data_IF_470421473086
#
_entry.id   IF_470421473086
#
_cell.length_a   1.000
_cell.length_b   1.000
_cell.length_c   1.000
_cell.angle_alpha   90.00
_cell.angle_beta   90.00
_cell.angle_gamma   90.00
#
_symmetry.space_group_name_H-M   'P 1'
#
loop_
_entity.id
_entity.type
_entity.pdbx_description
1 polymer ?
#
# COMPACT_ATOMS: atom_id res chain seq x y z
N UNK A 1 4.08 -0.06 23.96
CA UNK A 1 4.58 -0.26 22.61
C UNK A 1 4.37 -1.84 22.11
N UNK A 2 3.52 -1.28 20.72
CA UNK A 2 3.61 -2.35 19.86
C UNK A 2 5.08 -2.82 19.40
N UNK A 3 5.76 -3.76 19.00
CA UNK A 3 6.70 -4.39 18.47
C UNK A 3 7.59 -3.11 17.40
N UNK A 4 8.69 -2.58 17.81
CA UNK A 4 9.22 -1.74 16.89
C UNK A 4 9.50 -2.42 15.56
N UNK A 5 9.24 -3.77 15.45
CA UNK A 5 9.84 -4.16 13.83
C UNK A 5 8.27 -4.17 13.00
N UNK A 6 7.23 -4.23 13.87
CA UNK A 6 5.78 -4.07 13.07
C UNK A 6 5.59 -2.95 12.71
N UNK A 7 5.96 -1.87 13.55
CA UNK A 7 6.02 -0.51 12.78
C UNK A 7 7.14 -0.13 11.76
N UNK A 8 7.94 -0.69 12.09
CA UNK A 8 9.03 -0.25 10.65
C UNK A 8 8.28 -1.09 9.72
N UNK A 9 8.39 -2.05 9.53
CA UNK A 9 7.73 -2.76 8.26
C UNK A 9 6.62 -2.11 7.81
N UNK A 10 5.71 -1.40 8.56
CA UNK A 10 4.34 -0.34 8.12
C UNK A 10 5.33 0.77 7.40
N UNK A 11 6.25 1.27 7.86
CA UNK A 11 6.81 2.34 7.71
C UNK A 11 7.39 2.62 6.72
N UNK A 12 8.45 1.50 6.05
CA UNK A 12 8.95 1.05 4.95
C UNK A 12 7.71 1.06 3.97
N UNK A 13 6.71 0.35 4.40
CA UNK A 13 6.00 -0.16 3.52
C UNK A 13 4.96 1.15 2.91
N UNK A 14 5.14 1.93 3.88
CA UNK A 14 4.35 3.60 3.23
C UNK A 14 5.17 4.30 2.99
N UNK A 15 6.55 4.33 3.28
CA UNK A 15 7.65 4.52 1.97
C UNK A 15 7.08 4.82 0.73
N UNK A 16 7.47 2.95 0.82
CA UNK A 16 7.32 2.56 -0.89
C UNK A 16 6.22 3.03 -1.42
N UNK A 17 4.64 3.29 -1.03
CA UNK A 17 3.75 3.51 -1.32
C UNK A 17 3.67 5.04 -2.27
N UNK A 18 4.58 5.85 -1.00
CA UNK A 18 4.82 7.60 -1.41
C UNK A 18 5.38 7.77 -2.44
N UNK A 19 6.74 6.86 -2.82
CA UNK A 19 7.65 6.88 -3.80
C UNK A 19 6.64 6.42 -5.03
N UNK A 20 6.05 5.54 -5.03
CA UNK A 20 5.14 4.77 -5.85
C UNK A 20 4.22 5.85 -6.80
N UNK A 21 3.68 6.78 -5.48
CA UNK A 21 2.82 8.01 -5.27
C UNK A 21 3.25 8.87 -6.39
N UNK A 22 4.74 9.36 -5.80
CA UNK A 22 5.36 10.21 -6.66
C UNK A 22 5.84 10.14 -8.16
N UNK A 23 5.78 9.17 -7.88
CA UNK A 23 5.95 8.30 -9.55
C UNK A 23 4.90 8.30 -10.47
N UNK A 24 3.53 7.43 -10.12
CA UNK A 24 2.56 7.71 -10.91
C UNK A 24 1.76 9.34 -11.44
N UNK A 25 1.93 10.11 -10.58
CA UNK A 25 1.37 11.41 -10.55
C UNK A 25 1.68 12.53 -11.58
N UNK A 26 3.29 12.37 -11.98
CA UNK A 26 3.93 12.24 -13.46
C UNK A 26 3.57 11.67 -14.42
N UNK A 27 3.17 12.45 -15.52
CA UNK A 27 2.36 11.54 -16.91
C UNK A 27 4.13 10.75 -17.65
N UNK A 28 4.78 10.44 -16.95
CA UNK A 28 6.29 10.72 -17.87
C UNK A 28 6.98 9.34 -17.21
N UNK A 29 6.71 8.48 -16.74
CA UNK A 29 7.06 7.20 -16.04
C UNK A 29 6.49 5.85 -17.32
N UNK A 30 7.45 5.31 -17.77
CA UNK A 30 7.24 3.78 -18.10
C UNK A 30 6.00 3.00 -17.72
N UNK A 31 4.88 2.54 -18.34
CA UNK A 31 4.53 1.94 -17.77
C UNK A 31 5.08 0.59 -17.01
N UNK A 32 6.00 -0.06 -17.57
CA UNK A 32 6.47 -1.16 -17.42
C UNK A 32 7.18 -0.69 -15.84
N UNK A 33 8.19 0.32 -15.67
CA UNK A 33 8.68 0.80 -14.81
C UNK A 33 7.39 0.99 -13.06
N UNK A 34 6.54 1.84 -13.37
CA UNK A 34 5.60 1.46 -12.59
C UNK A 34 4.36 0.01 -12.05
N UNK A 35 4.63 -0.86 -13.07
CA UNK A 35 4.56 -2.18 -12.82
C UNK A 35 5.37 -3.28 -11.72
N UNK A 36 6.83 -3.05 -12.17
CA UNK A 36 8.13 -3.52 -11.34
C UNK A 36 7.77 -2.62 -10.05
N UNK A 37 7.70 -1.95 -9.80
CA UNK A 37 7.38 -0.91 -8.49
C UNK A 37 6.16 -1.48 -7.92
N UNK A 38 5.18 -1.85 -8.50
CA UNK A 38 4.09 -2.50 -7.92
C UNK A 38 4.38 -3.99 -7.36
N UNK A 39 4.95 -4.50 -8.05
CA UNK A 39 5.79 -6.03 -7.81
C UNK A 39 6.47 -5.88 -6.50
N UNK A 40 7.43 -5.18 -6.73
CA UNK A 40 8.48 -5.09 -5.49
C UNK A 40 7.62 -4.90 -4.04
N UNK A 41 6.34 -3.84 -4.36
CA UNK A 41 5.55 -3.17 -2.94
C UNK A 41 4.61 -4.51 -2.88
N UNK A 42 4.22 -5.09 -3.38
CA UNK A 42 3.62 -6.43 -3.05
C UNK A 42 4.16 -7.51 -2.83
N UNK A 43 5.72 -7.52 -3.21
CA UNK A 43 6.89 -8.60 -2.44
C UNK A 43 7.07 -8.01 -0.82
N UNK A 44 6.95 -6.64 -0.97
CA UNK A 44 7.61 -5.79 0.60
C UNK A 44 6.11 -6.09 1.36
N UNK A 45 5.07 -6.37 1.27
CA UNK A 45 3.40 -6.63 1.97
C UNK A 45 3.60 -8.31 2.39
N UNK A 46 4.00 -8.79 1.44
CA UNK A 46 4.04 -10.65 1.93
C UNK A 46 5.17 -10.58 2.62
N UNK A 47 5.95 -10.24 2.49
CA UNK A 47 7.60 -10.70 3.47
C UNK A 47 7.46 -10.26 4.86
N UNK A 48 6.93 -8.82 4.78
CA UNK A 48 6.99 -7.71 6.03
C UNK A 48 6.03 -7.82 6.46
N UNK A 49 4.56 -8.02 6.37
CA UNK A 49 3.11 -7.40 6.86
C UNK A 49 2.14 -8.48 7.10
N UNK A 50 1.83 -9.40 5.47
CA UNK A 50 1.62 -10.01 6.07
C UNK A 50 1.64 -11.43 6.66
N UNK A 51 3.32 -11.67 6.69
CA UNK A 51 4.22 -12.57 7.46
C UNK A 51 3.84 -12.04 9.02
N UNK A 52 3.39 -11.43 9.91
CA UNK A 52 3.28 -11.03 10.99
C UNK A 52 2.10 -11.56 11.38
N UNK A 53 2.51 -12.68 12.76
CA UNK A 53 1.65 -13.81 13.53
C UNK A 53 0.84 -12.26 14.04
N UNK A 54 -0.61 -13.11 14.25
CA UNK A 54 -1.15 -12.38 15.51
C UNK A 54 -1.02 -13.07 16.72
N UNK A 55 0.17 -13.90 16.99
CA UNK A 55 0.56 -13.94 18.50
C UNK A 55 1.49 -13.29 18.94
N UNK A 56 2.53 -12.16 17.72
CA UNK A 56 3.40 -11.23 17.82
C UNK A 56 2.58 -9.82 18.08
N UNK A 57 1.53 -9.63 17.95
CA UNK A 57 0.29 -8.47 18.45
C UNK A 57 -0.13 -8.76 19.56
N UNK A 58 -0.25 -7.59 20.87
CA UNK A 58 -0.97 -7.53 21.46
C UNK A 58 -2.34 -7.83 21.47
N UNK A 59 -3.18 -8.71 22.33
CA UNK A 59 -4.55 -9.08 22.27
C UNK A 59 -5.87 -8.10 21.85
N UNK A 60 -5.50 -6.46 22.52
CA UNK A 60 -6.47 -5.72 22.49
C UNK A 60 -6.25 -5.24 20.76
N UNK A 61 -5.04 -5.25 20.08
CA UNK A 61 -4.84 -4.82 18.93
C UNK A 61 -5.15 -6.17 17.72
N UNK A 62 -4.59 -7.41 17.87
CA UNK A 62 -5.02 -8.17 17.21
C UNK A 62 -5.88 -8.44 15.93
N UNK A 63 -7.34 -8.27 16.72
CA UNK A 63 -8.60 -8.33 15.18
C UNK A 63 -8.35 -6.63 14.69
N UNK A 64 -7.65 -5.43 15.40
CA UNK A 64 -7.26 -4.18 14.44
C UNK A 64 -7.05 -4.53 13.00
N UNK A 65 -4.91 -4.95 13.87
CA UNK A 65 -4.04 -5.83 12.75
C UNK A 65 -5.10 -6.83 11.69
N UNK A 66 -5.56 -7.85 11.69
CA UNK A 66 -6.15 -8.45 10.92
C UNK A 66 -7.35 -7.46 9.94
N UNK A 67 -8.04 -6.83 10.53
CA UNK A 67 -8.30 -6.05 9.64
C UNK A 67 -7.66 -5.17 8.66
N UNK A 68 -6.64 -4.38 9.26
CA UNK A 68 -5.85 -3.43 8.42
C UNK A 68 -5.17 -4.53 7.39
N UNK A 69 -5.00 -5.47 7.43
CA UNK A 69 -3.69 -6.46 7.16
C UNK A 69 -5.35 -6.89 5.64
N UNK A 70 -6.31 -7.23 5.63
CA UNK A 70 -7.17 -7.60 4.56
C UNK A 70 -7.44 -6.35 3.67
N UNK A 71 -7.46 -5.44 4.75
CA UNK A 71 -8.05 -3.77 3.45
C UNK A 71 -7.00 -3.72 2.91
N UNK A 72 -5.69 -3.66 3.24
CA UNK A 72 -4.29 -3.46 2.68
C UNK A 72 -4.14 -4.71 1.34
N UNK A 73 -4.48 -5.82 1.88
CA UNK A 73 -4.53 -7.19 0.35
C UNK A 73 -5.70 -6.67 -0.44
N UNK A 74 -6.82 -6.19 0.35
CA UNK A 74 -7.82 -6.11 -0.82
C UNK A 74 -7.48 -4.51 -1.94
N UNK A 75 -7.02 -3.59 -0.99
CA UNK A 75 -6.64 -2.19 -2.07
C UNK A 75 -5.12 -3.33 -2.75
N UNK A 76 -4.55 -3.61 -2.42
CA UNK A 76 -3.12 -4.20 -3.64
C UNK A 76 -3.71 -4.90 -4.81
N UNK A 77 -5.34 -5.50 -4.48
CA UNK A 77 -5.61 -6.73 -5.58
C UNK A 77 -6.22 -5.32 -6.36
N UNK A 78 -7.12 -4.13 -6.03
CA UNK A 78 -7.87 -3.59 -6.63
C UNK A 78 -6.69 -2.71 -7.60
N UNK A 79 -6.11 -2.24 -6.81
CA UNK A 79 -4.31 -1.56 -7.74
C UNK A 79 -3.43 -2.63 -8.51
N UNK A 80 -3.45 -3.60 -8.33
CA UNK A 80 -3.00 -4.72 -9.38
C UNK A 80 -4.23 -4.59 -10.99
N UNK A 81 -5.30 -4.36 -10.66
CA UNK A 81 -6.47 -4.76 -11.32
C UNK A 81 -6.14 -3.01 -12.51
N UNK A 82 -6.02 -1.82 -11.25
CA UNK A 82 -5.84 -0.31 -12.21
C UNK A 82 -4.76 -0.57 -13.23
N UNK A 83 -3.70 -0.90 -12.59
CA UNK A 83 -2.62 -1.21 -13.53
C UNK A 83 -2.22 -1.88 -14.49
N UNK A 84 -3.40 -3.29 -14.33
CA UNK A 84 -3.87 -3.80 -15.98
C UNK A 84 -4.49 -3.10 -16.86
N UNK A 85 -5.28 -2.09 -16.25
CA UNK A 85 -6.54 -1.13 -17.31
C UNK A 85 -5.35 0.08 -17.70
N UNK A 86 -4.71 0.55 -16.80
CA UNK A 86 -3.66 1.50 -17.22
C UNK A 86 -2.35 1.06 -18.24
N UNK A 87 -2.39 -0.39 -18.46
CA UNK A 87 -1.17 -1.15 -19.64
C UNK A 87 -2.32 -0.96 -20.67
N UNK A 88 -3.36 -1.51 -20.65
CA UNK A 88 -4.23 -1.41 -21.56
C UNK A 88 -5.27 -0.03 -22.26
N UNK A 89 -4.83 0.77 -21.98
CA UNK A 89 -5.25 2.04 -21.71
C UNK A 89 -4.86 2.41 -23.77
N UNK A 90 -5.81 2.91 -24.24
CA UNK A 90 -5.16 3.51 -25.71
C UNK A 90 -5.11 5.12 -26.34
N UNK A 91 -6.30 5.09 -25.17
CA UNK A 91 -6.65 6.82 -25.00
C UNK A 91 -5.58 7.40 -24.33
N UNK A 92 -5.45 8.47 -24.32
CA UNK A 92 -4.79 9.25 -23.37
C UNK A 92 -5.84 9.82 -22.26
N UNK A 93 -7.06 10.27 -22.76
CA UNK A 93 -7.84 10.24 -21.58
C UNK A 93 -8.27 9.13 -20.40
N UNK A 94 -8.77 8.20 -21.32
CA UNK A 94 -8.73 6.62 -20.89
C UNK A 94 -7.50 6.37 -19.61
N UNK A 95 -6.15 6.71 -20.03
CA UNK A 95 -5.22 6.80 -19.30
C UNK A 95 -4.68 7.51 -18.30
N UNK A 96 -5.38 8.52 -18.39
CA UNK A 96 -5.13 9.64 -17.16
C UNK A 96 -6.41 9.40 -16.00
N UNK A 97 -7.61 8.92 -16.31
CA UNK A 97 -8.68 8.39 -15.52
C UNK A 97 -8.27 7.52 -15.05
N UNK A 98 -7.45 6.26 -15.92
CA UNK A 98 -7.16 5.19 -14.74
C UNK A 98 -5.70 5.31 -13.52
N UNK A 99 -4.75 6.50 -14.34
CA UNK A 99 -3.91 7.03 -13.33
C UNK A 99 -4.39 8.30 -12.47
N UNK A 100 -5.03 8.81 -12.22
CA UNK A 100 -6.07 9.38 -11.37
C UNK A 100 -6.23 8.08 -10.01
N UNK A 101 -7.33 7.42 -10.78
CA UNK A 101 -7.73 6.37 -9.89
C UNK A 101 -6.62 5.41 -8.74
N UNK A 102 -5.55 4.75 -9.84
CA UNK A 102 -4.64 4.63 -9.39
C UNK A 102 -4.07 5.62 -8.21
N UNK A 103 -3.80 6.57 -8.08
CA UNK A 103 -2.59 7.50 -7.31
C UNK A 103 -4.05 7.32 -5.89
N UNK A 104 -5.34 8.03 -6.15
CA UNK A 104 -6.40 7.90 -5.08
C UNK A 104 -6.42 6.58 -4.09
N UNK A 105 -5.70 5.28 -4.91
CA UNK A 105 -6.30 4.09 -4.61
C UNK A 105 -4.82 4.03 -3.19
N UNK A 106 -3.62 4.20 -3.85
CA UNK A 106 -1.93 4.11 -3.56
C UNK A 106 -2.27 5.23 -1.87
N UNK A 107 -3.09 6.42 -2.37
CA UNK A 107 -3.10 7.22 -0.89
C UNK A 107 -4.09 6.76 0.03
N UNK A 108 -5.28 5.92 -0.38
CA UNK A 108 -6.31 5.12 0.56
C UNK A 108 -4.97 4.03 1.33
N UNK A 109 -4.14 3.79 0.99
CA UNK A 109 -3.13 2.85 1.02
C UNK A 109 -2.35 3.21 2.31
N UNK A 110 -1.43 4.51 1.82
CA UNK A 110 -0.91 5.72 2.88
C UNK A 110 -1.78 5.72 4.24
N UNK A 111 -2.95 5.89 3.67
CA UNK A 111 -3.78 6.31 5.25
C UNK A 111 -4.10 5.34 5.66
N UNK A 112 -4.45 4.08 5.44
CA UNK A 112 -4.35 3.14 6.62
C UNK A 112 -2.66 2.67 7.29
N UNK A 113 -1.54 2.91 6.75
CA UNK A 113 -0.37 2.81 7.19
C UNK A 113 -0.30 3.87 8.37
N UNK A 114 -0.47 5.63 8.08
CA UNK A 114 -1.05 6.36 9.05
C UNK A 114 -1.69 6.44 9.95
N UNK A 115 -2.66 5.70 9.87
CA UNK A 115 -3.90 5.07 10.61
C UNK A 115 -3.49 4.35 11.94
N UNK A 116 -2.35 3.41 11.32
CA UNK A 116 -2.03 2.14 12.50
C UNK A 116 -1.10 3.17 12.99
N UNK A 117 -0.20 3.47 12.69
CA UNK A 117 1.54 4.27 12.90
C UNK A 117 1.13 5.17 14.08
N UNK A 118 -0.27 5.60 14.06
CA UNK A 118 -0.91 7.15 14.97
C UNK A 118 -1.04 6.59 16.42
N UNK A 119 -1.96 5.14 15.89
CA UNK A 119 -2.71 4.24 17.16
C UNK A 119 -2.13 3.51 18.04
N UNK A 120 -0.52 3.14 17.16
CA UNK A 120 0.36 2.78 18.15
C UNK A 120 1.44 3.07 18.89
N UNK A 121 1.29 4.53 18.52
CA UNK A 121 1.95 5.89 19.18
C UNK A 121 1.06 6.12 20.66
N UNK A 122 -0.01 6.19 19.92
CA UNK A 122 -0.70 6.99 21.21
C UNK A 122 -0.94 6.07 22.75
N UNK A 123 -0.32 5.41 23.19
CA UNK A 123 -0.20 5.09 24.51
C UNK A 123 0.12 6.40 25.76
N UNK A 124 -1.44 6.44 26.67
CA UNK A 124 -1.73 7.11 27.95
C UNK A 124 -0.51 5.89 28.91
#
# INVERSE_FOLDING_TARGET
MLSELHDQALREFQQALEQMYCQVDPDDLPRSAIQEQFQALKGLFISQIASISASDIPLDYVSRWQSLKTEIYKQMRLLENDLMLLQASRSTATAKLRQKGICDRIQTLIQYCQGWLQQSQEQP
#
